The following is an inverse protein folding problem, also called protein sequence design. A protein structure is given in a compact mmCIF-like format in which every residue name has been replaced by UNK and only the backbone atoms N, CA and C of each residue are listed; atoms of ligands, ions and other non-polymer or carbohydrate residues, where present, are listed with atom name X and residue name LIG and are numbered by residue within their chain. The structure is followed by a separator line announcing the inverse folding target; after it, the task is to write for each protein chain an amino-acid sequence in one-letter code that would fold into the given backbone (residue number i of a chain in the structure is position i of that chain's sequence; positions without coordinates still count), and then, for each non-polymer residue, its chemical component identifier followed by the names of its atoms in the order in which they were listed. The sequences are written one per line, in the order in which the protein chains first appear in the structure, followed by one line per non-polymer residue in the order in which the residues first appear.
data_IF_236048619555
#
_entry.id   IF_236048619555
#
_cell.length_a   1.000
_cell.length_b   1.000
_cell.length_c   1.000
_cell.angle_alpha   90.00
_cell.angle_beta   90.00
_cell.angle_gamma   90.00
#
_symmetry.space_group_name_H-M   'P 1'
#
loop_
_entity.id
_entity.type
_entity.pdbx_description
1 polymer ?
#
# COMPACT_ATOMS: atom_id res chain seq x y z
N UNK A 1 48.37 29.14 -13.23
CA UNK A 1 47.60 28.82 -11.67
C UNK A 1 46.17 28.29 -12.53
N UNK A 2 46.55 26.94 -12.31
CA UNK A 2 45.06 25.98 -13.19
C UNK A 2 44.61 25.81 -12.05
N UNK A 3 43.37 26.75 -12.01
CA UNK A 3 42.30 26.29 -10.75
C UNK A 3 41.13 25.15 -11.68
N UNK A 4 41.52 24.26 -10.26
CA UNK A 4 40.65 22.80 -10.28
C UNK A 4 38.64 22.96 -10.14
N UNK A 5 38.28 23.41 -11.30
CA UNK A 5 37.14 23.28 -10.47
C UNK A 5 36.36 21.54 -10.64
N UNK A 6 36.39 21.72 -9.38
CA UNK A 6 36.02 20.22 -9.30
C UNK A 6 34.72 19.96 -9.09
N UNK A 7 33.96 19.48 -10.60
CA UNK A 7 32.52 19.20 -10.32
C UNK A 7 32.01 17.86 -9.71
N UNK A 8 31.50 18.38 -8.56
CA UNK A 8 30.47 17.72 -7.68
C UNK A 8 29.74 16.93 -8.54
N UNK A 9 29.71 15.93 -8.83
CA UNK A 9 28.85 15.05 -9.61
C UNK A 9 27.85 14.43 -8.21
N UNK A 10 26.49 15.27 -8.52
CA UNK A 10 25.60 14.89 -7.62
C UNK A 10 25.07 13.33 -8.37
N UNK A 11 25.70 12.67 -7.51
CA UNK A 11 24.91 11.01 -7.55
C UNK A 11 23.89 11.08 -7.08
N UNK A 12 22.65 11.67 -8.09
CA UNK A 12 21.40 11.45 -7.57
C UNK A 12 20.99 9.83 -7.55
N UNK A 13 21.32 9.31 -6.37
CA UNK A 13 20.91 7.88 -6.38
C UNK A 13 19.25 7.70 -6.03
N UNK A 14 19.25 6.39 -7.40
CA UNK A 14 17.81 6.37 -7.28
C UNK A 14 17.10 6.09 -5.85
N UNK A 15 16.00 5.80 -5.73
CA UNK A 15 15.39 5.45 -4.54
C UNK A 15 15.50 4.01 -4.79
N UNK A 16 16.10 3.59 -3.98
CA UNK A 16 16.02 1.92 -3.68
C UNK A 16 14.59 1.83 -3.21
N UNK A 17 13.66 1.40 -3.74
CA UNK A 17 12.56 1.10 -3.53
C UNK A 17 12.91 -0.22 -3.20
N UNK A 18 11.94 -0.14 -1.56
CA UNK A 18 12.37 -1.78 -1.25
C UNK A 18 11.99 -2.81 -2.09
N UNK A 19 12.59 -4.21 -2.33
CA UNK A 19 12.74 -5.03 -3.40
C UNK A 19 11.14 -5.70 -3.05
N UNK A 20 10.67 -6.00 -3.82
CA UNK A 20 9.06 -6.96 -3.99
C UNK A 20 9.63 -8.13 -5.16
N UNK A 21 8.56 -8.64 -4.39
CA UNK A 21 8.40 -10.10 -4.94
C UNK A 21 6.72 -10.52 -5.19
N UNK A 22 6.56 -11.02 -6.84
CA UNK A 22 4.92 -10.59 -6.82
C UNK A 22 4.59 -12.38 -7.52
N UNK A 23 3.80 -13.12 -7.17
CA UNK A 23 3.70 -14.50 -7.00
C UNK A 23 2.04 -14.75 -6.48
N UNK A 24 1.77 -16.03 -6.79
CA UNK A 24 0.40 -16.83 -6.50
C UNK A 24 -0.19 -16.52 -5.57
N UNK A 25 -0.96 -16.32 -4.27
CA UNK A 25 -1.44 -16.11 -3.76
C UNK A 25 -2.98 -16.54 -3.03
N UNK A 26 -3.23 -17.13 -1.77
CA UNK A 26 -4.67 -17.06 -1.28
C UNK A 26 -4.98 -15.75 -0.51
N UNK A 27 -5.68 -15.09 -0.69
CA UNK A 27 -6.51 -13.99 0.16
C UNK A 27 -7.77 -14.28 1.13
N UNK A 28 -7.93 -14.51 2.13
CA UNK A 28 -9.49 -14.98 2.98
C UNK A 28 -9.76 -13.50 3.50
N UNK A 29 -11.26 -13.62 3.71
CA UNK A 29 -11.43 -12.59 3.95
C UNK A 29 -13.34 -13.05 4.53
N UNK A 30 -13.94 -12.04 5.20
CA UNK A 30 -15.49 -12.21 5.41
C UNK A 30 -16.78 -11.11 4.95
N UNK A 31 -17.37 -11.72 4.30
CA UNK A 31 -18.47 -10.86 3.62
C UNK A 31 -19.58 -11.44 3.75
N UNK A 32 -20.26 -10.71 3.76
CA UNK A 32 -21.83 -11.32 4.34
C UNK A 32 -21.97 -12.33 5.15
N UNK A 33 -20.87 -12.27 6.52
CA UNK A 33 -20.83 -13.64 7.34
C UNK A 33 -20.33 -14.66 6.73
N UNK A 34 -19.93 -14.93 5.85
CA UNK A 34 -19.13 -16.03 5.16
C UNK A 34 -17.22 -15.72 4.85
N UNK A 35 -17.02 -16.85 4.93
CA UNK A 35 -15.24 -16.65 4.46
C UNK A 35 -15.32 -16.98 3.00
N UNK A 36 -14.22 -16.13 2.66
CA UNK A 36 -14.19 -16.51 1.33
C UNK A 36 -12.31 -16.10 0.97
N UNK A 37 -12.29 -17.44 0.57
CA UNK A 37 -11.03 -17.37 -0.05
C UNK A 37 -10.91 -17.35 -1.46
N UNK A 38 -9.90 -16.52 -2.25
CA UNK A 38 -9.46 -16.02 -3.47
C UNK A 38 -8.27 -16.41 -3.54
N UNK A 39 -8.18 -17.14 -4.99
CA UNK A 39 -6.35 -17.57 -5.28
C UNK A 39 -6.50 -16.28 -6.43
N UNK A 40 -4.83 -15.18 -5.87
CA UNK A 40 -5.17 -14.24 -7.04
C UNK A 40 -3.60 -14.18 -7.19
N UNK A 41 -3.00 -13.22 -8.28
CA UNK A 41 -1.70 -12.89 -8.32
C UNK A 41 -1.18 -11.58 -7.90
N UNK A 42 -0.63 -11.43 -6.82
CA UNK A 42 -0.11 -9.81 -5.75
C UNK A 42 1.21 -9.60 -5.71
N UNK A 43 1.55 -9.03 -5.10
CA UNK A 43 3.33 -8.23 -5.01
C UNK A 43 3.05 -8.39 -3.47
N UNK A 44 4.47 -8.35 -2.90
CA UNK A 44 4.68 -8.23 -1.51
C UNK A 44 5.76 -7.58 -1.33
N UNK A 45 6.10 -7.15 -0.20
CA UNK A 45 7.43 -6.24 0.19
C UNK A 45 8.15 -7.27 0.87
N UNK A 46 9.51 -7.02 0.70
CA UNK A 46 10.30 -8.52 1.42
C UNK A 46 10.40 -7.94 2.32
N UNK A 47 10.31 -6.76 3.28
CA UNK A 47 10.79 -6.26 4.22
C UNK A 47 9.64 -6.07 5.32
N UNK A 48 8.31 -5.67 4.27
CA UNK A 48 7.10 -5.25 5.17
C UNK A 48 5.65 -5.79 5.33
N UNK A 49 5.79 -7.16 5.11
CA UNK A 49 4.69 -8.01 5.36
C UNK A 49 3.83 -7.54 4.31
N UNK A 50 3.57 -6.09 3.69
CA UNK A 50 2.43 -5.50 3.09
C UNK A 50 2.40 -5.86 1.53
N UNK A 51 1.06 -6.29 1.45
CA UNK A 51 0.75 -6.87 0.19
C UNK A 51 -0.30 -5.77 -1.02
N UNK A 52 -0.12 -6.03 -2.21
CA UNK A 52 -0.52 -5.06 -3.21
C UNK A 52 -0.95 -5.45 -4.56
N UNK A 53 -1.82 -5.32 -5.28
CA UNK A 53 -1.97 -6.00 -6.78
C UNK A 53 -0.99 -5.43 -7.87
N UNK A 54 -0.81 -6.40 -8.64
CA UNK A 54 0.26 -6.25 -9.82
C UNK A 54 0.69 -4.84 -10.56
N UNK A 55 -0.55 -4.46 -10.89
CA UNK A 55 -0.86 -3.05 -10.94
C UNK A 55 -0.11 -2.07 -10.28
N UNK A 56 -0.12 -2.54 -9.04
CA UNK A 56 0.46 -1.52 -8.07
C UNK A 56 1.85 -1.71 -7.49
N UNK A 57 2.83 -2.78 -8.48
CA UNK A 57 4.22 -2.99 -8.39
C UNK A 57 5.06 -1.68 -8.19
N UNK A 58 6.25 -1.41 -7.47
CA UNK A 58 6.87 -0.65 -7.39
C UNK A 58 6.41 1.10 -6.74
N UNK A 59 4.56 0.64 -5.95
CA UNK A 59 4.40 1.35 -5.76
C UNK A 59 3.32 2.53 -7.00
N UNK A 60 3.25 2.30 -7.97
CA UNK A 60 3.16 2.88 -8.98
C UNK A 60 1.95 2.94 -9.22
N UNK A 61 0.58 2.56 -8.23
CA UNK A 61 -0.29 2.47 -8.89
C UNK A 61 -1.07 4.35 -8.40
N UNK A 62 -1.86 4.56 -9.80
CA UNK A 62 -2.44 5.67 -9.99
C UNK A 62 -2.71 6.53 -8.84
N UNK A 63 -3.61 5.79 -7.55
CA UNK A 63 -4.26 6.53 -6.59
C UNK A 63 -3.15 6.83 -5.00
N UNK A 64 -1.95 5.88 -5.51
CA UNK A 64 -0.97 6.54 -4.47
C UNK A 64 0.05 7.70 -4.63
N UNK A 65 -0.40 8.42 -6.36
CA UNK A 65 -0.10 9.51 -6.38
C UNK A 65 -0.55 10.63 -6.05
N UNK A 66 0.51 11.33 -5.69
CA UNK A 66 0.64 13.12 -5.48
C UNK A 66 -0.27 12.90 -4.56
N UNK A 67 0.07 12.66 -3.27
CA UNK A 67 -0.55 13.00 -1.98
C UNK A 67 -0.83 14.15 -1.44
N UNK A 68 0.77 14.95 -1.38
CA UNK A 68 0.50 16.65 -1.70
C UNK A 68 -0.74 17.41 -2.53
N UNK A 69 -1.40 17.04 -3.10
CA UNK A 69 -1.95 17.62 -4.05
C UNK A 69 -3.58 17.42 -3.21
N UNK A 70 -3.73 15.78 -2.91
CA UNK A 70 -4.73 15.37 -1.84
C UNK A 70 -4.55 15.44 -0.93
N UNK A 71 -4.32 16.12 0.26
CA UNK A 71 -4.41 15.71 1.88
C UNK A 71 -5.64 15.08 2.38
N UNK A 72 -5.53 14.11 2.92
CA UNK A 72 -6.48 13.57 3.62
C UNK A 72 -7.09 14.18 5.04
N UNK A 73 -8.34 14.75 5.42
CA UNK A 73 -8.53 14.97 6.20
C UNK A 73 -9.20 14.06 7.27
N UNK A 74 -8.78 13.35 8.40
CA UNK A 74 -9.26 12.34 8.95
C UNK A 74 -9.99 12.75 10.10
N UNK A 75 -10.47 14.16 10.35
CA UNK A 75 -11.61 14.60 11.07
C UNK A 75 -13.20 14.12 10.79
N UNK A 76 -13.04 14.14 9.30
CA UNK A 76 -14.48 13.62 8.75
C UNK A 76 -14.84 12.37 8.75
N UNK A 77 -13.69 11.55 9.46
CA UNK A 77 -13.75 10.45 10.29
C UNK A 77 -13.78 9.94 11.57
N UNK A 78 -13.88 10.86 12.52
CA UNK A 78 -13.65 11.26 13.90
C UNK A 78 -14.60 10.24 14.41
N UNK A 79 -15.96 9.73 14.24
CA UNK A 79 -16.83 9.64 14.60
C UNK A 79 -17.03 7.55 13.92
N UNK A 80 -15.86 7.56 13.13
CA UNK A 80 -15.93 6.63 12.09
C UNK A 80 -15.26 5.34 13.12
N UNK A 81 -15.51 3.95 13.27
CA UNK A 81 -14.56 3.02 13.66
C UNK A 81 -13.61 2.68 12.89
N UNK A 82 -12.68 1.91 13.16
CA UNK A 82 -11.59 1.52 12.64
C UNK A 82 -9.61 2.20 12.40
N UNK A 83 -8.96 1.87 11.82
CA UNK A 83 -7.68 1.98 11.84
C UNK A 83 -7.44 3.35 11.06
N UNK A 84 -6.40 4.57 11.28
CA UNK A 84 -6.30 5.34 10.87
C UNK A 84 -6.18 4.77 9.23
N UNK A 85 -5.50 3.87 8.64
CA UNK A 85 -5.50 4.00 7.37
C UNK A 85 -6.60 2.86 6.69
N UNK A 86 -7.89 2.29 7.42
CA UNK A 86 -8.97 2.41 7.24
C UNK A 86 -9.87 3.80 6.28
N UNK A 87 -9.72 5.16 7.57
CA UNK A 87 -10.23 6.32 7.26
C UNK A 87 -9.37 6.95 6.39
N UNK A 88 -8.19 6.97 6.15
CA UNK A 88 -7.19 7.09 4.45
C UNK A 88 -7.90 6.88 3.31
N UNK A 89 -8.30 5.06 3.54
CA UNK A 89 -8.98 4.59 2.25
C UNK A 89 -10.24 4.98 1.46
N UNK A 90 -10.85 5.05 2.74
CA UNK A 90 -12.21 5.40 2.62
C UNK A 90 -12.17 7.49 1.79
N UNK A 91 -11.66 7.89 2.75
CA UNK A 91 -11.32 9.42 1.87
C UNK A 91 -10.60 9.51 0.59
N UNK A 92 -9.91 8.05 0.08
CA UNK A 92 -9.32 8.20 -1.38
C UNK A 92 -10.40 7.26 -1.83
N UNK A 93 -11.94 7.54 -1.44
CA UNK A 93 -12.81 6.24 -2.15
C UNK A 93 -13.01 4.87 -2.52
N UNK A 94 -11.72 4.45 -1.44
CA UNK A 94 -11.86 2.76 -1.72
C UNK A 94 -12.73 1.85 -0.37
N UNK A 95 -12.40 0.85 -0.73
CA UNK A 95 -13.21 -0.13 0.28
C UNK A 95 -12.38 -0.61 1.25
N UNK A 96 -12.01 -0.62 2.29
CA UNK A 96 -11.41 -1.26 3.64
C UNK A 96 -11.64 -2.09 3.76
N UNK A 97 -10.83 -3.42 3.92
CA UNK A 97 -11.40 -4.94 4.12
C UNK A 97 -10.08 -5.64 5.33
N UNK A 98 -10.58 -6.05 6.21
CA UNK A 98 -9.37 -7.07 6.94
C UNK A 98 -9.23 -8.10 6.33
N UNK A 99 -8.21 -8.58 5.97
CA UNK A 99 -7.95 -9.73 5.38
C UNK A 99 -6.79 -11.16 6.21
N UNK A 100 -6.83 -11.94 5.61
CA UNK A 100 -5.45 -13.10 6.19
C UNK A 100 -4.61 -13.39 4.71
N UNK A 101 -4.00 -13.39 4.34
CA UNK A 101 -3.04 -13.96 3.19
C UNK A 101 -1.95 -14.66 3.41
N UNK A 102 -2.39 -16.18 2.13
CA UNK A 102 -0.86 -16.57 2.22
C UNK A 102 -0.18 -15.99 0.32
N UNK A 103 1.36 -16.33 0.55
CA UNK A 103 2.08 -15.57 -0.44
C UNK A 103 3.22 -16.86 -1.25
N UNK A 104 3.08 -17.26 -2.04
CA UNK A 104 3.27 -18.33 -2.39
C UNK A 104 3.32 -19.97 -1.86
N UNK A 105 4.14 -20.74 -1.58
CA UNK A 105 3.82 -22.34 -0.60
C UNK A 105 3.96 -21.67 0.71
N UNK A 106 3.35 -20.30 1.43
CA UNK A 106 3.32 -20.15 2.60
C UNK A 106 2.32 -21.21 3.52
N UNK A 107 3.04 -21.84 4.18
CA UNK A 107 2.05 -22.70 5.24
C UNK A 107 1.04 -22.14 6.43
N UNK A 108 1.67 -20.78 6.68
CA UNK A 108 0.72 -20.09 7.57
C UNK A 108 0.23 -18.91 6.57
N UNK A 109 -1.08 -18.46 7.21
CA UNK A 109 -1.46 -16.94 7.26
C UNK A 109 -1.12 -15.78 8.12
N UNK A 110 -0.83 -14.81 7.32
CA UNK A 110 -0.50 -13.74 7.81
C UNK A 110 -1.49 -12.54 7.70
N UNK A 111 -1.94 -11.92 9.01
CA UNK A 111 -2.71 -10.77 8.99
C UNK A 111 -2.96 -9.77 8.43
N UNK A 112 -3.48 -8.91 7.11
CA UNK A 112 -3.58 -7.61 6.84
C UNK A 112 -5.03 -6.76 6.92
N UNK A 113 -4.52 -5.43 6.83
CA UNK A 113 -5.77 -5.12 6.19
C UNK A 113 -5.35 -4.34 4.42
N UNK A 114 -6.22 -4.25 3.91
CA UNK A 114 -6.22 -3.66 2.14
C UNK A 114 -7.22 -2.54 2.04
N UNK A 115 -7.10 -1.71 1.00
CA UNK A 115 -7.71 -1.09 1.04
C UNK A 115 -8.36 -1.64 -0.82
N UNK A 116 -9.09 -1.44 -1.02
CA UNK A 116 -9.76 -2.02 -2.29
C UNK A 116 -9.99 -0.99 -3.28
N UNK A 117 -9.52 -0.18 -3.92
CA UNK A 117 -9.80 0.94 -5.36
C UNK A 117 -11.22 0.61 -5.95
N UNK A 118 -11.17 -0.82 -7.14
CA UNK A 118 -11.09 -1.09 -7.64
C UNK A 118 -10.99 -2.56 -7.98
N UNK A 119 -12.02 -3.45 -8.62
CA UNK A 119 -12.13 -5.18 -8.64
C UNK A 119 -10.94 -5.42 -8.71
N UNK A 120 -9.49 -4.84 -9.25
CA UNK A 120 -8.16 -5.59 -9.65
C UNK A 120 -7.05 -4.81 -8.76
N UNK A 121 -7.64 -3.40 -8.36
CA UNK A 121 -6.57 -2.61 -7.36
C UNK A 121 -6.63 -2.63 -5.89
N UNK A 122 -5.69 -2.93 -5.01
CA UNK A 122 -5.59 -3.18 -3.71
C UNK A 122 -4.36 -2.85 -3.40
N UNK A 123 -3.94 -2.32 -2.21
CA UNK A 123 -2.75 -1.94 -1.32
C UNK A 123 -2.92 -2.09 0.00
N UNK A 124 -2.16 -2.67 1.08
CA UNK A 124 -2.15 -2.32 2.39
C UNK A 124 -2.03 -1.57 2.68
N UNK A 125 -2.88 -1.21 3.77
CA UNK A 125 -3.46 -0.38 4.35
C UNK A 125 -1.84 0.47 5.00
N UNK A 126 -0.76 -0.35 5.75
CA UNK A 126 0.13 0.31 6.02
C UNK A 126 0.94 1.22 4.88
N UNK A 127 1.37 0.62 3.48
CA UNK A 127 1.47 1.34 2.59
C UNK A 127 0.88 2.36 2.61
N UNK A 128 -0.60 2.88 2.71
CA UNK A 128 -1.48 4.06 1.87
C UNK A 128 -0.80 4.92 3.60
N UNK A 129 -0.52 4.36 4.87
CA UNK A 129 -0.10 5.28 6.16
C UNK A 129 0.99 5.96 5.46
N UNK A 130 1.89 4.94 5.15
CA UNK A 130 3.70 5.23 5.14
C UNK A 130 3.41 6.33 3.86
N UNK A 131 2.62 6.23 2.82
CA UNK A 131 2.92 7.20 2.06
C UNK A 131 1.93 8.51 2.12
N UNK A 132 1.24 9.07 2.48
CA UNK A 132 0.09 9.62 3.34
C UNK A 132 0.39 10.26 4.66
N UNK A 133 0.91 9.86 5.60
CA UNK A 133 1.44 10.03 7.01
C UNK A 133 1.91 11.90 6.93
N UNK A 134 2.58 12.30 6.02
CA UNK A 134 3.00 13.73 6.16
C UNK A 134 1.70 14.95 5.85
N UNK A 135 0.78 14.12 4.98
CA UNK A 135 -0.85 14.81 4.16
C UNK A 135 -1.91 14.27 4.72
N UNK A 136 -1.61 13.63 6.03
CA UNK A 136 -2.75 13.70 7.00
C UNK A 136 -2.94 14.76 7.83
N UNK A 137 -4.50 15.48 7.52
CA UNK A 137 -5.03 16.26 8.41
C UNK A 137 -5.27 15.85 9.76
N UNK A 138 -5.19 16.18 11.32
CA UNK A 138 -5.84 15.37 11.61
C UNK A 138 -6.57 16.65 12.67
#
# INVERSE_FOLDING_TARGET
MLNKVILLSLFLGKPVYAKEVCGVGQIKYIKNQKEIVQNLKFCKESEGGSIYSQNCSERKCHFLKEPFKRPVDLRKYASTMGSPGFKVCRELKGSPQIIKYKFNDQKFWDDDARCIVDEKTFVSNSILLEMWKDYILN
#
